data_IF_970242214888
#
_entry.id   IF_970242214888
#
_cell.length_a   1.000
_cell.length_b   1.000
_cell.length_c   1.000
_cell.angle_alpha   90.00
_cell.angle_beta   90.00
_cell.angle_gamma   90.00
#
_symmetry.space_group_name_H-M   'P 1'
#
loop_
_entity.id
_entity.type
_entity.pdbx_description
1 polymer ?
#
# COMPACT_ATOMS: atom_id res chain seq x y z
N UNK A 1 -8.35 14.33 1.67
CA UNK A 1 -6.92 14.95 1.66
C UNK A 1 -6.42 13.89 3.07
N UNK A 2 -5.44 14.14 2.78
CA UNK A 2 -3.90 13.38 3.56
C UNK A 2 -2.77 14.45 3.94
N UNK A 3 -2.01 14.26 5.14
CA UNK A 3 -0.93 14.86 5.42
C UNK A 3 0.27 14.76 4.83
N UNK A 4 -0.01 13.72 3.64
CA UNK A 4 1.27 13.61 2.47
C UNK A 4 2.45 12.80 3.70
N UNK A 5 2.50 12.53 4.77
CA UNK A 5 3.37 11.76 5.66
C UNK A 5 4.09 11.76 6.21
N UNK A 6 4.41 13.54 6.09
CA UNK A 6 5.23 14.18 6.41
C UNK A 6 6.03 14.33 8.11
N UNK A 7 5.24 13.46 8.82
CA UNK A 7 5.22 13.67 10.35
C UNK A 7 6.29 11.82 10.49
N UNK A 8 6.77 11.20 9.47
CA UNK A 8 7.21 9.82 8.79
C UNK A 8 8.48 9.96 8.41
N UNK A 9 10.00 9.43 8.93
CA UNK A 9 10.83 9.23 8.52
C UNK A 9 10.97 8.34 7.58
N UNK A 10 10.08 7.41 7.92
CA UNK A 10 9.60 5.89 6.72
C UNK A 10 8.46 5.40 7.39
N UNK A 11 7.63 5.51 6.37
CA UNK A 11 5.91 5.26 6.07
C UNK A 11 5.53 4.10 6.81
N UNK A 12 6.12 2.95 6.50
CA UNK A 12 5.95 1.69 7.51
C UNK A 12 6.69 1.26 8.70
N UNK A 13 8.07 2.20 8.96
CA UNK A 13 8.61 1.58 9.94
C UNK A 13 8.40 2.53 11.44
N UNK A 14 7.99 3.82 11.07
CA UNK A 14 7.44 4.56 12.34
C UNK A 14 6.07 4.18 13.01
N UNK A 15 5.47 3.57 11.65
CA UNK A 15 4.00 2.65 12.09
C UNK A 15 4.05 1.72 13.03
N UNK A 16 4.96 0.56 12.53
CA UNK A 16 5.31 -0.33 13.02
C UNK A 16 6.41 -0.70 14.46
N UNK A 17 7.49 0.07 14.16
CA UNK A 17 8.14 0.50 15.56
C UNK A 17 7.70 1.26 16.75
N UNK A 18 6.54 1.30 16.25
CA UNK A 18 5.09 2.08 17.44
C UNK A 18 5.04 1.24 18.08
N UNK A 19 5.00 -0.36 17.58
CA UNK A 19 4.02 -1.54 18.45
C UNK A 19 5.79 -2.17 19.66
N UNK A 20 5.27 -2.26 20.86
CA UNK A 20 6.35 -3.20 22.03
C UNK A 20 6.37 -4.51 20.96
N UNK A 21 8.01 -4.52 21.00
CA UNK A 21 8.25 -6.09 20.82
C UNK A 21 8.71 -5.49 19.05
N UNK A 22 8.70 -4.73 18.21
CA UNK A 22 9.68 -4.33 17.20
C UNK A 22 11.03 -3.24 17.53
N UNK A 23 11.53 -3.18 17.38
CA UNK A 23 13.14 -2.65 16.89
C UNK A 23 13.35 -2.38 15.87
N UNK A 24 14.11 -1.19 15.48
CA UNK A 24 15.21 -1.37 14.14
C UNK A 24 16.32 -2.26 14.72
N UNK A 25 16.77 -2.53 13.21
CA UNK A 25 17.93 -3.74 12.93
C UNK A 25 18.90 -2.97 11.91
N UNK A 26 20.06 -2.88 11.80
CA UNK A 26 20.92 -2.46 10.83
C UNK A 26 20.98 -3.79 9.73
N UNK A 27 20.37 -4.82 9.75
CA UNK A 27 20.84 -6.20 8.56
C UNK A 27 20.28 -5.57 7.62
N UNK A 28 20.92 -6.25 6.67
CA UNK A 28 20.20 -6.45 5.19
C UNK A 28 19.78 -7.51 5.13
N UNK A 29 18.32 -7.27 5.30
CA UNK A 29 17.02 -8.54 4.81
C UNK A 29 16.69 -8.53 3.69
N UNK A 30 16.87 -7.46 2.43
CA UNK A 30 16.41 -7.57 1.21
C UNK A 30 17.69 -7.92 0.45
N UNK A 31 18.66 -8.90 0.80
CA UNK A 31 19.38 -9.03 0.03
C UNK A 31 19.41 -8.77 -1.61
N UNK A 32 19.34 -9.69 -2.35
CA UNK A 32 19.49 -9.24 -3.82
C UNK A 32 18.14 -8.17 -4.22
N UNK A 33 16.78 -8.19 -3.78
CA UNK A 33 15.78 -7.38 -3.80
C UNK A 33 15.60 -5.74 -3.17
N UNK A 34 16.64 -5.42 -4.09
CA UNK A 34 17.05 -4.01 -4.17
C UNK A 34 15.89 -3.01 -4.40
N UNK A 35 15.64 -1.58 -4.22
CA UNK A 35 15.38 -0.55 -5.81
C UNK A 35 16.14 -0.81 -6.29
N UNK A 36 16.07 -0.41 -7.69
CA UNK A 36 16.64 -0.36 -9.02
C UNK A 36 16.97 1.27 -9.18
N UNK A 37 18.76 1.38 -9.11
CA UNK A 37 19.11 2.87 -9.50
C UNK A 37 19.40 3.60 -7.93
N UNK A 38 19.71 2.97 -6.80
CA UNK A 38 19.97 3.37 -5.52
C UNK A 38 20.50 2.68 -5.00
N UNK A 39 21.76 2.81 -4.27
CA UNK A 39 22.50 2.14 -2.66
C UNK A 39 21.71 2.52 -1.71
N UNK A 40 21.07 3.18 -1.65
CA UNK A 40 20.23 2.89 -0.21
C UNK A 40 19.13 2.16 -0.02
N UNK A 41 19.29 2.04 1.06
CA UNK A 41 17.98 1.24 1.49
C UNK A 41 17.25 1.15 2.66
N UNK A 42 16.09 1.42 2.87
CA UNK A 42 15.62 1.68 4.55
C UNK A 42 16.26 1.03 5.66
N UNK A 43 15.71 0.92 6.69
CA UNK A 43 16.10 0.31 7.96
C UNK A 43 15.38 -0.88 7.94
N UNK A 44 16.00 -2.02 8.43
CA UNK A 44 15.29 -2.77 8.64
C UNK A 44 14.67 -3.17 9.87
N UNK A 45 13.59 -4.07 10.33
CA UNK A 45 12.71 -4.62 11.19
C UNK A 45 13.49 -5.92 11.83
N UNK A 46 13.35 -5.95 13.57
CA UNK A 46 12.86 -7.34 14.01
C UNK A 46 12.57 -7.24 14.83
N UNK A 47 12.08 -8.56 14.81
CA UNK A 47 10.71 -8.59 16.45
C UNK A 47 11.75 -9.59 17.80
N UNK A 48 11.55 -8.59 18.49
CA UNK A 48 12.47 -8.58 19.34
C UNK A 48 11.81 -9.32 20.76
N UNK A 49 9.98 -9.28 20.74
CA UNK A 49 9.67 -9.79 21.64
C UNK A 49 8.10 -9.91 21.25
N UNK A 50 7.01 -10.40 22.22
CA UNK A 50 5.74 -10.73 21.37
C UNK A 50 5.33 -8.45 21.25
N UNK A 51 4.71 -8.92 19.90
CA UNK A 51 4.13 -7.69 19.81
C UNK A 51 2.48 -7.50 20.45
N UNK A 52 2.99 -6.02 21.08
CA UNK A 52 1.42 -5.55 21.86
C UNK A 52 1.37 -3.95 21.30
N UNK A 53 -0.05 -3.31 21.90
CA UNK A 53 0.51 -1.97 21.59
C UNK A 53 0.15 -1.54 23.32
N UNK A 54 0.39 -0.46 23.57
CA UNK A 54 0.76 -0.26 25.07
C UNK A 54 0.25 1.66 24.34
N UNK A 55 0.44 1.81 23.60
CA UNK A 55 0.03 3.03 23.55
C UNK A 55 -0.20 3.46 21.82
N UNK A 56 -1.42 4.62 20.90
CA UNK A 56 -1.18 4.87 19.66
C UNK A 56 -0.08 4.87 19.52
N UNK A 57 -0.16 4.18 17.81
CA UNK A 57 1.60 4.41 16.84
C UNK A 57 1.04 5.88 16.45
N UNK A 58 0.04 6.32 15.71
CA UNK A 58 0.09 7.71 14.86
C UNK A 58 -1.34 8.40 15.23
N UNK A 59 -2.31 7.79 16.41
CA UNK A 59 -2.95 9.07 16.92
C UNK A 59 -2.97 10.31 16.46
N UNK A 60 -1.93 11.03 17.14
CA UNK A 60 -1.97 12.50 16.65
C UNK A 60 -1.65 13.05 15.66
N UNK A 61 -0.79 12.31 14.91
CA UNK A 61 -0.70 12.76 13.46
C UNK A 61 -2.16 12.75 12.95
N UNK A 62 -2.89 11.92 12.98
CA UNK A 62 -4.53 12.11 12.63
C UNK A 62 -5.16 13.11 13.00
N UNK A 63 -5.06 13.26 14.57
CA UNK A 63 -5.68 14.38 15.18
C UNK A 63 -5.42 15.81 14.61
N UNK A 64 -3.44 15.69 14.03
CA UNK A 64 -3.30 16.99 13.52
C UNK A 64 -3.90 17.42 12.45
N UNK A 65 -3.95 16.34 11.21
CA UNK A 65 -4.61 16.26 10.00
C UNK A 65 -6.46 16.92 9.71
N UNK A 66 -6.64 16.15 10.84
CA UNK A 66 -8.13 16.26 11.24
C UNK A 66 -8.63 18.12 11.49
N UNK A 67 -7.32 18.68 12.64
CA UNK A 67 -7.59 20.10 13.07
C UNK A 67 -7.24 20.81 11.68
N UNK A 68 -6.41 20.71 11.02
CA UNK A 68 -6.57 21.76 9.59
C UNK A 68 -6.80 21.50 8.50
N UNK A 69 -7.22 20.10 7.97
CA UNK A 69 -8.19 20.26 7.48
C UNK A 69 -9.81 21.36 6.94
N UNK A 70 -9.89 22.06 5.92
CA UNK A 70 -10.93 22.82 5.96
C UNK A 70 -12.03 22.24 4.78
N UNK A 71 -11.00 21.77 4.40
CA UNK A 71 -12.70 20.72 2.30
C UNK A 71 -12.45 19.64 2.71
N UNK A 72 -13.05 18.65 2.58
CA UNK A 72 -12.93 17.25 2.02
C UNK A 72 -12.95 16.47 3.78
N UNK A 73 -12.70 15.31 3.27
CA UNK A 73 -12.62 14.11 4.41
C UNK A 73 -11.32 13.55 4.69
N UNK A 74 -10.57 13.96 6.06
CA UNK A 74 -9.37 13.47 6.52
C UNK A 74 -9.06 12.08 6.21
N UNK A 75 -8.39 11.70 5.35
CA UNK A 75 -7.75 10.50 4.69
C UNK A 75 -6.83 10.18 5.44
N UNK A 76 -6.51 8.90 6.29
CA UNK A 76 -5.44 8.28 6.69
C UNK A 76 -4.73 7.34 6.33
N UNK A 77 -3.27 6.79 6.42
CA UNK A 77 -3.07 6.29 5.69
C UNK A 77 -2.06 5.31 6.97
N UNK A 78 -1.66 3.37 6.59
CA UNK A 78 -0.95 2.74 7.76
C UNK A 78 -0.84 1.74 6.86
N UNK A 79 0.64 1.08 7.01
CA UNK A 79 1.22 0.04 6.72
C UNK A 79 0.10 -1.13 6.95
N UNK A 80 0.10 -2.31 5.78
CA UNK A 80 -0.26 -3.45 5.97
C UNK A 80 0.22 -3.94 6.95
N UNK A 81 -0.53 -5.47 7.83
CA UNK A 81 0.24 -6.14 8.85
C UNK A 81 1.39 -7.24 7.94
N UNK A 82 1.25 -7.00 6.81
CA UNK A 82 1.62 -7.81 5.92
C UNK A 82 3.75 -7.15 5.82
N UNK A 83 3.68 -6.19 6.22
CA UNK A 83 4.55 -5.61 5.74
C UNK A 83 5.33 -5.93 6.75
N UNK A 84 5.11 -5.90 8.31
CA UNK A 84 6.36 -6.78 9.78
C UNK A 84 6.90 -8.24 8.75
N UNK A 85 5.68 -9.04 8.52
CA UNK A 85 6.29 -10.25 8.32
C UNK A 85 7.24 -9.68 7.25
N UNK A 86 6.74 -9.52 5.81
CA UNK A 86 7.86 -9.10 4.92
C UNK A 86 9.08 -8.40 5.06
N UNK A 87 9.14 -7.72 5.70
CA UNK A 87 9.49 -6.61 6.09
C UNK A 87 11.01 -6.52 7.08
N UNK A 88 10.34 -7.45 8.19
CA UNK A 88 11.31 -8.20 9.53
C UNK A 88 12.28 -9.18 8.97
N UNK A 89 13.17 -9.36 10.19
CA UNK A 89 14.55 -10.17 10.41
C UNK A 89 13.56 -11.88 10.60
N UNK A 90 13.78 -12.87 9.48
CA UNK A 90 12.63 -13.71 9.53
C UNK A 90 13.42 -14.31 11.05
N UNK A 91 14.96 -14.88 10.98
CA UNK A 91 15.60 -15.76 12.20
C UNK A 91 15.11 -14.73 13.63
N UNK A 92 14.58 -13.49 13.44
CA UNK A 92 14.47 -12.48 14.99
C UNK A 92 12.41 -12.98 14.98
N UNK A 93 12.22 -13.30 14.17
CA UNK A 93 10.30 -13.39 14.23
C UNK A 93 10.50 -14.58 14.31
N UNK A 94 11.02 -15.45 13.83
CA UNK A 94 10.87 -17.02 14.16
C UNK A 94 11.66 -17.81 15.64
N UNK A 95 12.37 -16.43 16.23
CA UNK A 95 12.58 -16.94 17.28
C UNK A 95 11.68 -16.59 18.45
N UNK A 96 11.05 -15.53 17.99
CA UNK A 96 9.86 -14.96 19.00
C UNK A 96 8.09 -15.62 18.88
N UNK A 97 8.45 -15.92 17.38
CA UNK A 97 6.70 -16.72 16.83
C UNK A 97 7.18 -17.96 16.14
N UNK A 98 7.28 -18.93 16.99
CA UNK A 98 7.86 -20.40 16.41
C UNK A 98 6.13 -20.46 15.34
N UNK A 99 5.13 -20.29 15.94
CA UNK A 99 4.13 -20.47 14.90
C UNK A 99 3.60 -18.91 14.98
N UNK A 100 3.33 -18.96 13.23
CA UNK A 100 3.50 -17.59 12.64
C UNK A 100 1.76 -17.11 12.59
N UNK A 101 0.58 -18.33 13.25
CA UNK A 101 -0.28 -17.71 13.39
C UNK A 101 -0.63 -17.08 14.59
N UNK A 102 0.35 -17.30 15.66
CA UNK A 102 0.46 -16.78 16.50
C UNK A 102 1.13 -14.57 16.47
N UNK A 103 1.93 -14.84 15.81
CA UNK A 103 2.28 -13.33 15.45
C UNK A 103 1.14 -12.68 14.81
N UNK A 104 0.08 -13.61 13.71
CA UNK A 104 -1.36 -12.58 13.49
C UNK A 104 -2.36 -12.19 14.04
N UNK A 105 -2.37 -13.17 14.76
CA UNK A 105 -2.98 -13.27 16.17
C UNK A 105 -2.77 -12.17 16.82
N UNK A 106 -1.24 -11.76 17.14
CA UNK A 106 -1.10 -10.69 18.40
C UNK A 106 -1.01 -8.68 17.23
N UNK A 107 -0.66 -9.29 16.27
CA UNK A 107 -0.57 -7.97 15.38
C UNK A 107 -1.80 -7.40 14.72
N UNK A 108 -2.54 -8.46 14.45
CA UNK A 108 -3.84 -7.77 13.79
C UNK A 108 -4.55 -7.04 15.10
N UNK A 109 -4.65 -7.64 16.40
CA UNK A 109 -5.07 -7.04 17.20
C UNK A 109 -4.63 -5.64 18.01
N UNK A 110 -3.55 -5.24 17.55
CA UNK A 110 -2.70 -4.07 17.52
C UNK A 110 -3.38 -3.03 16.37
N UNK A 111 -3.65 -4.02 15.11
CA UNK A 111 -3.90 -2.84 13.85
C UNK A 111 -6.02 -3.01 14.57
N UNK A 112 -6.54 -3.33 15.07
CA UNK A 112 -7.66 -3.45 15.55
C UNK A 112 -7.87 -2.37 16.83
N UNK A 113 -7.37 -2.29 17.60
CA UNK A 113 -7.16 -0.93 18.70
C UNK A 113 -6.51 0.07 18.12
N UNK A 114 -5.70 0.26 17.18
CA UNK A 114 -5.28 1.26 16.15
C UNK A 114 -6.52 1.98 15.53
N UNK A 115 -7.03 1.40 14.89
CA UNK A 115 -8.31 1.60 13.86
C UNK A 115 -9.65 1.98 14.79
N UNK A 116 -9.64 1.13 15.81
CA UNK A 116 -10.75 1.89 16.48
C UNK A 116 -10.30 3.03 17.49
N UNK A 117 -9.20 3.56 17.70
CA UNK A 117 -8.63 4.80 18.36
C UNK A 117 -9.22 6.09 17.31
N UNK A 118 -8.62 5.26 15.91
CA UNK A 118 -8.71 6.38 14.81
C UNK A 118 -9.96 6.47 14.13
N UNK A 119 -11.28 5.50 14.63
CA UNK A 119 -12.26 5.96 14.33
C UNK A 119 -12.96 7.15 15.17
N UNK A 120 -12.30 6.23 16.45
CA UNK A 120 -13.30 7.52 17.80
C UNK A 120 -12.79 8.95 17.90
N UNK A 121 -11.21 8.84 17.39
CA UNK A 121 -10.82 10.27 16.81
C UNK A 121 -11.51 11.37 15.52
N UNK A 122 -12.10 10.13 14.99
CA UNK A 122 -13.08 10.80 13.86
C UNK A 122 -12.58 10.27 12.32
N UNK A 123 -11.44 9.75 12.14
CA UNK A 123 -11.51 9.03 10.91
C UNK A 123 -12.66 8.23 10.35
N UNK A 124 -13.04 8.85 9.10
CA UNK A 124 -13.80 7.68 8.29
C UNK A 124 -13.10 7.47 6.93
N UNK A 125 -12.25 7.81 6.80
CA UNK A 125 -11.45 7.19 5.20
C UNK A 125 -10.14 6.71 5.69
N UNK A 126 -9.44 5.07 5.68
CA UNK A 126 -8.77 4.86 6.02
C UNK A 126 -8.21 3.79 5.11
N UNK A 127 -6.60 4.31 4.62
CA UNK A 127 -5.90 3.52 3.43
C UNK A 127 -4.60 2.44 4.63
N UNK A 128 -4.85 1.28 3.41
CA UNK A 128 -4.12 0.65 4.26
C UNK A 128 -3.19 0.34 3.18
N UNK A 129 -1.40 0.45 3.39
CA UNK A 129 -0.38 0.80 2.04
C UNK A 129 0.16 -0.74 2.14
N UNK A 130 0.14 -1.31 1.11
CA UNK A 130 0.59 -2.76 0.86
C UNK A 130 1.86 -2.92 0.12
N UNK A 131 3.35 -3.00 0.16
CA UNK A 131 4.05 -3.06 -1.11
C UNK A 131 4.44 -4.73 -1.25
N UNK A 132 3.91 -5.52 -0.77
CA UNK A 132 4.41 -7.02 -0.65
C UNK A 132 3.33 -7.73 -1.42
N UNK A 133 2.18 -7.80 -1.38
CA UNK A 133 1.43 -8.92 -2.21
C UNK A 133 1.65 -8.47 -3.39
N UNK A 134 1.79 -6.81 -3.71
CA UNK A 134 1.97 -6.88 -5.79
C UNK A 134 3.46 -7.31 -6.06
N UNK A 135 4.13 -7.43 -5.27
CA UNK A 135 5.83 -7.99 -5.75
C UNK A 135 5.48 -9.38 -6.24
N UNK A 136 4.97 -10.60 -5.38
CA UNK A 136 4.30 -11.51 -6.01
C UNK A 136 3.88 -11.75 -7.49
N UNK A 137 3.74 -10.53 -8.61
CA UNK A 137 3.85 -10.62 -9.89
C UNK A 137 5.03 -11.19 -10.34
N UNK A 138 6.05 -10.66 -10.01
CA UNK A 138 7.48 -10.65 -10.65
C UNK A 138 8.06 -11.94 -10.04
N UNK A 139 8.20 -13.30 -11.05
CA UNK A 139 9.04 -14.10 -11.01
C UNK A 139 10.46 -14.04 -10.04
N UNK A 140 11.10 -13.12 -10.24
CA UNK A 140 12.47 -13.08 -9.68
C UNK A 140 12.35 -12.57 -8.08
N UNK A 141 11.10 -11.79 -7.64
CA UNK A 141 10.92 -11.47 -6.62
C UNK A 141 10.47 -12.89 -5.70
N UNK A 142 9.49 -13.59 -6.12
CA UNK A 142 8.91 -14.90 -5.81
C UNK A 142 10.24 -15.89 -5.43
N UNK A 143 11.05 -15.59 -6.65
CA UNK A 143 12.49 -16.92 -6.14
C UNK A 143 13.10 -16.59 -4.90
N UNK A 144 13.61 -15.56 -4.92
CA UNK A 144 14.04 -14.89 -3.80
C UNK A 144 13.03 -15.21 -2.31
N UNK A 145 12.24 -14.90 -2.37
CA UNK A 145 11.25 -15.36 -0.84
C UNK A 145 11.40 -17.02 -0.62
N UNK A 146 11.68 -17.12 -1.71
CA UNK A 146 11.16 -18.93 -1.89
C UNK A 146 12.42 -19.36 -1.33
N UNK A 147 13.82 -18.61 -1.30
CA UNK A 147 14.90 -18.89 -0.89
C UNK A 147 14.86 -18.60 0.94
N UNK A 148 13.84 -17.82 0.97
CA UNK A 148 14.30 -17.82 2.50
C UNK A 148 13.05 -18.36 3.32
N UNK A 149 12.62 -19.54 2.52
CA UNK A 149 11.14 -20.17 3.12
C UNK A 149 10.00 -20.20 3.10
N UNK A 150 10.11 -18.94 2.18
CA UNK A 150 8.18 -17.97 2.05
C UNK A 150 7.39 -19.22 1.09
N UNK A 151 6.39 -19.24 0.78
CA UNK A 151 5.50 -19.79 -0.18
C UNK A 151 3.98 -18.57 -0.86
N UNK A 152 5.05 -18.26 -1.48
CA UNK A 152 4.24 -16.75 -2.26
C UNK A 152 2.31 -16.65 -2.52
N UNK A 153 2.46 -18.27 -2.91
CA UNK A 153 0.67 -18.35 -3.18
C UNK A 153 0.24 -18.13 -1.98
N UNK A 154 0.82 -18.99 -1.01
CA UNK A 154 -0.07 -19.17 0.99
C UNK A 154 0.44 -17.49 0.97
N UNK A 155 1.44 -16.93 1.19
CA UNK A 155 1.52 -15.82 1.64
C UNK A 155 0.32 -14.90 0.96
N UNK A 156 0.61 -15.04 -0.28
CA UNK A 156 -0.51 -13.74 -0.29
C UNK A 156 -1.93 -14.13 -0.30
N UNK A 157 -2.21 -15.56 0.34
CA UNK A 157 -3.72 -16.07 1.13
C UNK A 157 -3.37 -15.16 2.35
N UNK A 158 -2.58 -15.40 3.09
CA UNK A 158 -2.11 -15.41 4.76
C UNK A 158 -2.38 -13.59 4.64
N UNK A 159 -1.35 -13.05 3.74
CA UNK A 159 -1.40 -11.24 3.68
C UNK A 159 -3.45 -10.72 3.74
N UNK A 160 -3.76 -11.05 2.85
CA UNK A 160 -4.82 -10.59 2.69
C UNK A 160 -6.29 -11.45 4.06
N UNK A 161 -5.72 -12.60 4.35
CA UNK A 161 -6.61 -12.81 5.84
C UNK A 161 -5.85 -11.67 6.99
N UNK A 162 -4.78 -11.27 6.77
CA UNK A 162 -4.23 -10.56 8.12
C UNK A 162 -4.85 -9.18 7.67
N UNK A 163 -4.89 -8.37 6.78
CA UNK A 163 -5.76 -7.59 6.15
C UNK A 163 -7.45 -7.27 7.14
N UNK A 164 -7.79 -8.65 6.46
CA UNK A 164 -9.25 -9.02 6.71
C UNK A 164 -9.54 -8.90 8.82
N UNK A 165 -8.38 -9.84 9.31
CA UNK A 165 -8.70 -9.42 10.40
C UNK A 165 -8.73 -8.48 11.41
N UNK A 166 -7.28 -7.56 10.62
CA UNK A 166 -6.88 -6.43 11.56
C UNK A 166 -8.54 -5.52 11.05
N UNK A 167 -9.25 -5.64 9.94
CA UNK A 167 -10.26 -4.70 9.68
C UNK A 167 -11.73 -4.75 9.71
N UNK A 168 -11.83 -6.17 10.76
CA UNK A 168 -13.43 -7.08 10.64
C UNK A 168 -14.20 -6.19 11.49
N UNK A 169 -13.56 -5.17 12.65
CA UNK A 169 -14.52 -4.57 13.52
C UNK A 169 -14.79 -2.89 13.10
N UNK A 170 -13.93 -2.82 11.69
CA UNK A 170 -13.88 -1.20 11.13
C UNK A 170 -15.74 -1.04 11.21
N UNK A 171 -16.55 -0.30 11.43
CA UNK A 171 -17.88 0.29 11.39
C UNK A 171 -18.19 0.77 9.73
N UNK A 172 -19.32 0.65 9.17
CA UNK A 172 -20.10 0.74 8.03
C UNK A 172 -19.65 1.89 7.41
N UNK A 173 -19.96 2.99 8.86
CA UNK A 173 -19.31 3.98 7.83
C UNK A 173 -17.78 4.68 8.28
N UNK A 174 -16.97 3.94 7.79
CA UNK A 174 -15.72 4.31 7.52
C UNK A 174 -15.55 3.72 6.61
N UNK A 175 -14.88 3.64 5.36
CA UNK A 175 -14.03 3.79 4.29
C UNK A 175 -13.47 3.53 4.18
N UNK A 176 -12.68 1.91 4.07
CA UNK A 176 -11.09 1.37 3.97
C UNK A 176 -10.69 1.22 2.55
N UNK A 177 -9.80 1.07 2.32
CA UNK A 177 -9.19 1.08 0.87
C UNK A 177 -7.55 0.32 1.05
N UNK A 178 -7.36 -0.35 0.01
CA UNK A 178 -5.93 -0.52 0.24
C UNK A 178 -5.28 0.01 -1.30
N UNK A 179 -4.11 -0.02 -0.68
CA UNK A 179 -3.30 0.64 -1.51
C UNK A 179 -1.95 -0.51 -2.07
N UNK A 180 -1.90 -0.82 -3.17
CA UNK A 180 -0.67 -2.02 -3.83
C UNK A 180 0.27 -0.98 -4.80
N UNK A 181 1.78 -1.61 -4.74
CA UNK A 181 2.80 -0.82 -5.32
C UNK A 181 3.45 -1.94 -5.54
N UNK A 182 4.90 -1.54 -6.12
CA UNK A 182 6.09 -2.32 -6.48
C UNK A 182 7.11 -1.76 -6.14
N UNK A 183 6.96 -1.08 -5.07
CA UNK A 183 8.27 0.15 -4.35
C UNK A 183 8.24 1.44 -5.78
N UNK A 184 8.37 2.63 -5.07
CA UNK A 184 8.59 3.97 -5.03
C UNK A 184 10.21 4.56 -4.16
N UNK A 185 10.95 4.81 -4.72
CA UNK A 185 11.86 5.22 -4.11
C UNK A 185 12.57 5.87 -5.00
N UNK A 186 12.69 7.48 -4.46
CA UNK A 186 13.67 8.18 -5.45
C UNK A 186 13.30 8.12 -7.26
N UNK A 187 11.94 7.72 -7.48
CA UNK A 187 11.68 7.46 -8.99
C UNK A 187 12.23 6.00 -9.13
N UNK A 188 12.47 5.03 -8.24
CA UNK A 188 12.55 3.33 -8.49
C UNK A 188 11.72 2.70 -7.77
N UNK A 189 11.88 1.63 -8.64
CA UNK A 189 11.08 0.59 -8.09
C UNK A 189 11.81 -1.16 -7.52
N UNK A 190 11.02 -1.42 -7.07
CA UNK A 190 11.66 -3.50 -6.95
C UNK A 190 10.86 -4.32 -7.62
N UNK A 191 10.40 -4.42 -8.04
CA UNK A 191 9.19 -5.18 -8.81
C UNK A 191 8.63 -4.85 -10.15
N UNK A 192 8.60 -5.83 -11.24
CA UNK A 192 8.05 -5.82 -12.06
C UNK A 192 6.71 -7.14 -12.64
N UNK A 193 5.99 -6.92 -13.36
CA UNK A 193 4.90 -8.26 -13.50
C UNK A 193 3.19 -7.64 -13.19
N UNK A 194 2.55 -8.67 -13.27
CA UNK A 194 1.05 -8.00 -13.21
C UNK A 194 0.52 -8.73 -12.03
N UNK A 195 -0.61 -8.51 -11.70
CA UNK A 195 -1.39 -8.53 -10.81
C UNK A 195 -1.78 -11.12 -11.00
N UNK A 196 -1.74 -10.78 -12.02
CA UNK A 196 -2.59 -12.00 -12.30
C UNK A 196 -2.20 -13.45 -11.16
N UNK A 197 -1.37 -13.34 -10.63
CA UNK A 197 -0.73 -14.26 -9.52
C UNK A 197 -1.21 -14.30 -8.46
N UNK A 198 -1.76 -13.41 -8.31
CA UNK A 198 -2.49 -12.99 -6.62
C UNK A 198 -3.77 -12.01 -6.84
N UNK A 199 -4.15 -12.02 -7.92
CA UNK A 199 -5.29 -11.17 -8.35
C UNK A 199 -6.94 -12.06 -7.12
N UNK A 200 -6.82 -13.00 -6.79
CA UNK A 200 -7.45 -13.85 -6.60
C UNK A 200 -7.77 -13.86 -5.33
N UNK A 201 -6.68 -13.86 -4.75
CA UNK A 201 -6.25 -13.43 -2.65
C UNK A 201 -6.60 -12.09 -2.75
N UNK A 202 -5.51 -11.19 -3.81
CA UNK A 202 -5.93 -10.42 -2.99
C UNK A 202 -7.16 -9.26 -3.21
N UNK A 203 -7.90 -9.68 -4.19
CA UNK A 203 -9.53 -9.53 -4.11
C UNK A 203 -10.52 -10.09 -3.51
N UNK A 204 -10.30 -10.71 -2.67
CA UNK A 204 -10.75 -11.81 -1.49
C UNK A 204 -10.64 -10.64 -0.20
N UNK A 205 -10.01 -9.60 -0.53
CA UNK A 205 -9.86 -8.35 0.81
C UNK A 205 -11.55 -8.09 0.84
N UNK A 206 -11.53 -7.83 2.28
CA UNK A 206 -12.86 -6.96 2.74
C UNK A 206 -13.05 -5.64 2.40
N UNK A 207 -11.59 -4.96 2.14
CA UNK A 207 -11.93 -3.70 1.53
C UNK A 207 -12.99 -2.86 0.66
N UNK A 208 -13.33 -1.27 1.02
CA UNK A 208 -13.95 -1.36 0.33
C UNK A 208 -13.40 -0.36 -1.34
N UNK A 209 -12.18 -0.32 -1.86
CA UNK A 209 -11.75 -0.01 -2.54
C UNK A 209 -9.98 -0.22 -2.80
N UNK A 210 -9.86 -0.40 -4.03
CA UNK A 210 -8.30 -0.85 -4.64
C UNK A 210 -7.42 0.23 -5.09
N UNK A 211 -6.57 0.55 -4.53
CA UNK A 211 -5.66 1.44 -5.47
C UNK A 211 -4.44 0.51 -5.89
N UNK A 212 -4.52 0.60 -7.26
CA UNK A 212 -3.47 -0.19 -8.03
C UNK A 212 -2.86 0.44 -8.71
N UNK A 213 -1.40 -0.18 -9.05
CA UNK A 213 -0.44 0.64 -9.99
C UNK A 213 -0.76 -0.02 -11.30
N UNK A 214 -1.00 0.86 -12.13
CA UNK A 214 -1.12 0.69 -13.77
C UNK A 214 -0.27 1.98 -14.63
N UNK A 215 0.96 2.14 -14.04
CA UNK A 215 1.45 3.53 -14.79
C UNK A 215 2.25 3.22 -16.08
N UNK A 216 2.38 1.97 -16.16
CA UNK A 216 4.10 1.47 -17.36
C UNK A 216 2.94 -0.28 -17.34
N UNK A 217 3.74 -0.30 -18.52
CA UNK A 217 3.93 -1.93 -19.17
C UNK A 217 4.51 -3.13 -17.88
N UNK A 218 5.51 -2.40 -17.08
CA UNK A 218 6.07 -3.12 -15.60
C UNK A 218 4.73 -3.49 -15.27
N UNK A 219 3.53 -2.62 -14.94
CA UNK A 219 2.42 -3.00 -13.73
C UNK A 219 1.45 -4.42 -14.71
N UNK A 220 1.80 -5.09 -16.11
CA UNK A 220 0.92 -5.45 -16.17
C UNK A 220 -0.53 -5.11 -17.53
N UNK A 221 -1.37 -6.16 -17.82
CA UNK A 221 -2.58 -5.80 -17.88
C UNK A 221 -3.84 -5.22 -16.90
N UNK A 222 -4.83 -5.45 -17.55
CA UNK A 222 -6.25 -5.09 -16.74
C UNK A 222 -7.24 -6.43 -16.40
N UNK A 223 -6.26 -7.46 -16.88
CA UNK A 223 -7.88 -9.01 -16.81
C UNK A 223 -7.32 -9.33 -15.37
N UNK A 224 -6.48 -8.92 -14.77
CA UNK A 224 -6.74 -9.46 -13.33
C UNK A 224 -8.52 -9.18 -12.63
N UNK A 225 -8.42 -7.54 -13.28
CA UNK A 225 -9.78 -6.88 -12.47
C UNK A 225 -11.43 -7.83 -12.80
N UNK A 226 -11.21 -8.54 -13.36
CA UNK A 226 -12.76 -9.75 -13.38
C UNK A 226 -12.55 -9.99 -12.22
N UNK A 227 -11.47 -10.15 -10.99
CA UNK A 227 -11.85 -10.83 -9.62
C UNK A 227 -12.61 -9.94 -8.64
N UNK A 228 -12.70 -8.47 -9.14
CA UNK A 228 -12.73 -7.57 -8.25
C UNK A 228 -14.19 -7.80 -8.15
N UNK A 229 -14.51 -8.00 -6.62
CA UNK A 229 -15.75 -8.37 -6.18
C UNK A 229 -16.95 -7.42 -6.85
N UNK A 230 -18.57 -7.35 -6.66
CA UNK A 230 -19.51 -6.36 -6.80
C UNK A 230 -19.31 -5.28 -6.01
N UNK A 231 -19.61 -4.23 -6.49
CA UNK A 231 -19.41 -2.83 -5.78
C UNK A 231 -18.10 -2.24 -5.13
N UNK A 232 -17.18 -2.53 -4.91
CA UNK A 232 -16.18 -2.20 -5.01
C UNK A 232 -15.50 -1.66 -5.91
N UNK A 233 -14.56 -0.74 -5.19
CA UNK A 233 -14.18 0.70 -6.19
C UNK A 233 -12.51 0.05 -6.44
N UNK A 234 -12.00 0.28 -8.04
CA UNK A 234 -10.87 0.63 -8.24
C UNK A 234 -10.15 1.43 -9.12
N UNK A 235 -9.17 2.33 -8.09
CA UNK A 235 -8.22 3.19 -8.41
C UNK A 235 -7.63 2.86 -9.25
N UNK A 236 -7.43 3.62 -10.46
CA UNK A 236 -6.39 3.21 -11.41
C UNK A 236 -5.55 4.35 -11.43
N UNK A 237 -4.27 3.75 -10.84
CA UNK A 237 -2.80 4.50 -10.87
C UNK A 237 -2.64 4.80 -12.34
N UNK A 238 -2.90 4.92 -13.32
CA UNK A 238 -2.28 5.29 -14.36
C UNK A 238 -1.29 6.68 -14.76
N UNK A 239 -1.37 7.51 -14.01
CA UNK A 239 -0.34 8.68 -13.89
C UNK A 239 0.84 8.26 -13.31
N UNK A 240 1.64 8.43 -13.44
CA UNK A 240 3.15 8.18 -13.64
C UNK A 240 3.68 9.10 -12.15
N UNK A 241 4.21 9.06 -10.81
CA UNK A 241 4.67 9.89 -10.35
C UNK A 241 6.44 9.85 -10.21
N UNK A 242 6.76 8.99 -11.13
CA UNK A 242 8.06 8.53 -11.47
C UNK A 242 9.00 9.53 -12.26
N UNK A 243 7.97 9.98 -13.34
CA UNK A 243 8.46 10.64 -14.63
C UNK A 243 7.91 11.73 -14.46
N UNK A 244 8.83 13.21 -15.05
CA UNK A 244 8.01 14.24 -15.84
C UNK A 244 7.24 14.59 -16.50
N UNK A 245 7.29 13.06 -17.35
CA UNK A 245 6.22 13.08 -18.70
C UNK A 245 4.98 12.73 -18.74
N UNK A 246 4.14 13.52 -18.65
CA UNK A 246 2.90 14.00 -18.94
C UNK A 246 1.94 13.22 -19.44
N UNK A 247 1.25 12.38 -19.41
CA UNK A 247 0.49 11.33 -20.56
C UNK A 247 -0.59 12.00 -20.90
N UNK A 248 -1.11 11.72 -22.31
CA UNK A 248 -1.91 11.72 -23.09
C UNK A 248 -3.03 11.65 -22.61
N UNK A 249 -3.81 12.96 -22.69
CA UNK A 249 -5.58 12.81 -22.68
C UNK A 249 -6.42 11.37 -23.08
N UNK A 250 -5.80 11.15 -24.50
CA UNK A 250 -6.59 10.07 -25.23
C UNK A 250 -5.71 8.70 -24.38
N UNK A 251 -5.06 8.79 -24.49
CA UNK A 251 -4.00 7.34 -24.27
C UNK A 251 -4.54 7.24 -22.60
N UNK A 252 -4.84 8.48 -21.60
CA UNK A 252 -5.35 7.61 -20.17
C UNK A 252 -7.13 7.38 -20.73
N UNK A 253 -7.77 7.80 -21.45
CA UNK A 253 -9.09 7.49 -22.06
C UNK A 253 -9.02 5.80 -22.25
N UNK A 254 -8.15 5.48 -23.04
CA UNK A 254 -8.34 4.10 -24.32
C UNK A 254 -7.69 3.46 -22.66
N UNK A 255 -7.18 3.81 -21.75
CA UNK A 255 -6.63 2.82 -21.33
C UNK A 255 -7.72 2.47 -20.02
N UNK A 256 -8.38 3.58 -19.65
CA UNK A 256 -9.99 3.22 -18.79
C UNK A 256 -10.78 2.51 -19.43
N UNK A 257 -11.07 2.57 -20.82
CA UNK A 257 -11.88 1.68 -21.43
C UNK A 257 -11.00 0.58 -21.57
N UNK A 258 -9.80 0.18 -21.89
CA UNK A 258 -9.63 -1.39 -21.66
C UNK A 258 -9.50 -1.53 -20.58
N UNK A 259 -9.90 -1.14 -19.25
CA UNK A 259 -9.86 -1.74 -17.97
C UNK A 259 -11.42 -1.69 -17.94
N UNK A 260 -12.54 -1.09 -18.49
CA UNK A 260 -13.60 -0.77 -18.35
C UNK A 260 -14.28 -2.04 -19.06
N UNK A 261 -13.80 -3.18 -19.45
CA UNK A 261 -13.79 -4.28 -19.85
C UNK A 261 -13.82 -5.35 -19.01
N UNK A 262 -13.04 -5.36 -17.52
CA UNK A 262 -12.84 -6.15 -16.93
C UNK A 262 -13.73 -5.68 -15.47
N UNK A 263 -14.23 -4.72 -15.11
CA UNK A 263 -14.97 -4.05 -14.25
C UNK A 263 -15.49 -2.73 -14.73
N UNK A 264 -17.13 -2.72 -14.47
CA UNK A 264 -17.64 -1.80 -14.58
C UNK A 264 -17.32 -0.43 -14.51
N UNK A 265 -17.70 0.43 -15.45
CA UNK A 265 -16.84 1.83 -15.35
C UNK A 265 -17.48 2.76 -14.33
N UNK A 266 -18.58 2.59 -13.47
CA UNK A 266 -18.80 3.17 -12.86
C UNK A 266 -18.12 2.49 -11.66
N UNK A 267 -17.74 1.75 -11.23
CA UNK A 267 -16.65 1.39 -10.22
C UNK A 267 -14.91 1.33 -10.13
N UNK A 268 -14.73 2.03 -11.71
CA UNK A 268 -13.31 2.31 -12.09
C UNK A 268 -13.23 4.06 -11.44
N UNK A 269 -12.25 4.59 -10.90
CA UNK A 269 -11.82 5.94 -10.91
C UNK A 269 -10.26 5.44 -11.50
N UNK A 270 -9.59 7.10 -11.21
CA UNK A 270 -7.99 7.53 -12.05
C UNK A 270 -7.60 7.95 -10.66
N UNK A 271 -6.62 8.04 -10.60
CA UNK A 271 -5.13 8.51 -9.70
C UNK A 271 -3.68 8.32 -10.36
N UNK A 272 -2.94 9.06 -9.60
CA UNK A 272 -1.68 8.82 -9.96
C UNK A 272 -1.26 7.66 -9.37
N UNK A 273 -0.25 7.04 -9.76
CA UNK A 273 0.34 5.73 -9.32
C UNK A 273 0.49 5.83 -7.55
N UNK A 274 1.44 6.47 -7.29
CA UNK A 274 1.96 6.57 -5.83
C UNK A 274 1.90 8.12 -5.50
N UNK A 275 2.23 8.60 -4.45
CA UNK A 275 2.83 9.96 -3.87
C UNK A 275 3.71 10.29 -4.98
N UNK A 276 3.89 11.63 -5.04
CA UNK A 276 4.99 12.44 -5.78
C UNK A 276 6.50 12.34 -5.14
N UNK A 277 6.44 11.94 -3.62
CA UNK A 277 7.36 12.14 -2.80
C UNK A 277 7.04 10.80 -2.02
N UNK A 278 7.44 9.52 -2.67
CA UNK A 278 7.50 8.05 -1.19
C UNK A 278 8.35 8.32 -0.30
N UNK A 279 8.98 8.99 -0.51
CA UNK A 279 10.18 9.20 0.97
C UNK A 279 10.48 10.46 1.01
N UNK A 280 10.98 11.27 2.04
CA UNK A 280 11.93 12.66 2.19
C UNK A 280 12.49 13.01 1.28
N UNK A 281 13.64 12.03 0.06
CA UNK A 281 14.25 12.36 -0.42
C UNK A 281 13.27 13.24 -1.93
N UNK A 282 11.62 12.79 -2.32
CA UNK A 282 11.11 13.46 -3.17
C UNK A 282 11.52 12.37 -4.49
N UNK A 283 10.73 12.34 -5.92
CA UNK A 283 10.79 11.51 -6.85
C UNK A 283 11.51 12.74 -7.68
N UNK A 284 11.58 12.22 -8.46
CA UNK A 284 12.53 13.20 -9.95
C UNK A 284 11.78 13.46 -10.61
N UNK A 285 10.80 14.82 -10.09
CA UNK A 285 9.67 15.82 -10.79
C UNK A 285 9.98 17.34 -10.00
N UNK A 286 9.62 18.16 -10.70
CA UNK A 286 9.62 19.68 -9.60
C UNK A 286 8.08 19.69 -9.50
N UNK A 287 7.70 20.61 -8.72
CA UNK A 287 6.17 20.75 -8.11
C UNK A 287 5.36 21.51 -9.11
N UNK A 288 6.05 22.41 -10.29
CA UNK A 288 4.95 22.34 -11.64
C UNK A 288 4.44 21.33 -12.43
N UNK A 289 5.41 20.17 -12.45
CA UNK A 289 5.12 18.66 -13.33
C UNK A 289 4.12 17.95 -12.50
N UNK A 290 4.23 17.88 -11.37
CA UNK A 290 3.21 17.03 -10.26
C UNK A 290 1.99 18.06 -10.52
N UNK A 291 2.23 19.07 -10.29
CA UNK A 291 0.62 19.87 -10.61
C UNK A 291 -0.07 19.83 -12.23
N UNK A 292 0.91 20.05 -12.70
CA UNK A 292 0.38 19.68 -14.25
C UNK A 292 -0.45 18.15 -14.16
N UNK A 293 0.10 16.90 -13.62
CA UNK A 293 -0.18 15.63 -13.83
C UNK A 293 -1.68 15.42 -13.01
N UNK A 294 -1.88 16.13 -11.75
CA UNK A 294 -2.96 16.35 -11.22
C UNK A 294 -4.09 17.06 -11.75
N UNK A 295 -3.91 18.19 -12.43
CA UNK A 295 -4.70 19.17 -13.61
C UNK A 295 -5.06 17.35 -14.66
N UNK A 296 -3.99 17.31 -15.11
CA UNK A 296 -4.58 16.17 -16.17
C UNK A 296 -5.24 15.15 -15.50
N UNK A 297 -5.24 14.85 -14.17
CA UNK A 297 -6.48 13.62 -13.82
C UNK A 297 -7.37 14.24 -13.44
N UNK A 298 -7.57 15.20 -13.19
CA UNK A 298 -9.22 15.87 -12.74
C UNK A 298 -9.62 16.34 -13.96
N UNK A 299 -8.71 16.57 -15.49
CA UNK A 299 -9.34 16.95 -16.73
C UNK A 299 -9.79 15.58 -17.29
N UNK A 300 -9.20 14.32 -16.90
CA UNK A 300 -9.36 13.33 -17.61
C UNK A 300 -11.02 12.43 -16.34
N UNK A 301 -10.90 12.72 -15.41
CA UNK A 301 -11.75 12.13 -14.70
C UNK A 301 -13.09 12.79 -14.97
N UNK A 302 -13.11 14.06 -15.13
CA UNK A 302 -14.37 14.91 -15.52
C UNK A 302 -14.92 14.63 -16.79
N UNK A 303 -14.16 14.24 -18.22
CA UNK A 303 -14.34 13.85 -19.32
C UNK A 303 -14.78 12.56 -19.14
N UNK A 304 -14.75 11.44 -18.14
CA UNK A 304 -15.07 10.10 -18.57
C UNK A 304 -16.10 9.85 -17.20
N UNK A 305 -15.94 10.16 -16.16
CA UNK A 305 -17.25 10.57 -14.93
C UNK A 305 -17.82 11.40 -15.32
N UNK A 306 -19.28 11.69 -16.14
CA UNK A 306 -19.83 13.15 -16.22
C UNK A 306 -21.49 12.32 -15.20
#
# INVERSE_FOLDING_TARGET
VTDGEFRRDWWHIDFLHGFDGVELSTGDIYGEAKFQGTHEQPPTMMVAGRIRRSKPSMLEHFKFLKSVVRKGLPKFTMPSPAMLHARADRASLKKVYPDVNELWADLTQCYREEIAELYHAGCRYLQIDDTTIAMWGDPKVQEQFRKLGDDPQKDAEMYTAAVNAAIRDVPDDMTVAIHTCRGNFKSAWVAEGGYEPVAEAMFSSGVDAFFMEFDSERAGGFAPLRYVPKGKKVVLGLVSSKTAQLESKDELKKRIEQAARHAPLENLCLSPQCGFSSTHHGNKLSHDEQWRKLERVVDVARQVWR
#
